data_IF_298176170013
#
_entry.id   IF_298176170013
#
_cell.length_a   1.000
_cell.length_b   1.000
_cell.length_c   1.000
_cell.angle_alpha   90.00
_cell.angle_beta   90.00
_cell.angle_gamma   90.00
#
_symmetry.space_group_name_H-M   'P 1'
#
loop_
_entity.id
_entity.type
_entity.pdbx_description
1 polymer ?
#
# COMPACT_ATOMS: atom_id res chain seq x y z
N UNK A 1 -35.86 -34.19 8.53
CA UNK A 1 -35.16 -33.27 9.29
C UNK A 1 -33.86 -33.62 8.66
N UNK A 2 -33.16 -32.44 8.05
CA UNK A 2 -31.61 -32.72 7.11
C UNK A 2 -30.54 -32.15 8.65
N UNK A 3 -29.87 -32.55 8.93
CA UNK A 3 -28.71 -32.26 9.97
C UNK A 3 -27.76 -31.35 8.74
N UNK A 4 -27.43 -30.39 9.41
CA UNK A 4 -26.75 -28.89 8.84
C UNK A 4 -25.02 -29.42 8.90
N UNK A 5 -24.44 -29.32 7.33
CA UNK A 5 -23.14 -30.06 7.34
C UNK A 5 -22.01 -28.92 7.90
N UNK A 6 -21.33 -30.05 8.80
CA UNK A 6 -20.47 -29.66 9.13
C UNK A 6 -19.54 -28.60 8.86
N UNK A 7 -19.11 -27.14 9.70
CA UNK A 7 -18.01 -26.15 9.45
C UNK A 7 -16.59 -26.81 9.90
N UNK A 8 -15.83 -27.31 8.64
CA UNK A 8 -14.25 -28.17 8.50
C UNK A 8 -13.92 -27.08 9.32
N UNK A 9 -12.99 -26.62 10.56
CA UNK A 9 -12.26 -26.16 11.18
C UNK A 9 -10.71 -25.96 10.08
N UNK A 10 -10.93 -25.76 9.47
CA UNK A 10 -8.99 -24.90 8.95
C UNK A 10 -8.35 -24.39 9.81
N UNK A 11 -7.42 -24.97 10.19
CA UNK A 11 -6.02 -25.02 10.90
C UNK A 11 -5.17 -24.74 9.60
N UNK A 12 -4.97 -23.48 10.57
CA UNK A 12 -3.77 -22.05 9.46
C UNK A 12 -2.65 -22.51 9.89
N UNK A 13 -1.61 -23.46 9.51
CA UNK A 13 0.01 -22.80 9.10
C UNK A 13 0.54 -22.09 8.06
N UNK A 14 1.19 -20.97 9.46
CA UNK A 14 2.52 -19.91 8.33
C UNK A 14 3.79 -20.54 8.41
N UNK A 15 4.40 -20.85 7.70
CA UNK A 15 5.53 -21.32 7.69
C UNK A 15 6.69 -20.28 7.28
N UNK A 16 6.88 -19.11 7.81
CA UNK A 16 8.44 -19.12 8.09
C UNK A 16 8.53 -17.82 8.83
N UNK A 17 9.10 -17.66 9.83
CA UNK A 17 9.86 -16.57 11.06
C UNK A 17 8.88 -15.53 11.89
N UNK A 18 7.47 -16.11 11.88
CA UNK A 18 6.59 -15.72 12.64
C UNK A 18 5.40 -16.25 13.38
N UNK A 19 6.00 -16.48 14.48
CA UNK A 19 5.27 -17.63 15.42
C UNK A 19 3.48 -17.06 15.83
N UNK A 20 2.93 -16.73 14.59
CA UNK A 20 1.47 -16.35 14.64
C UNK A 20 0.72 -17.69 14.57
N UNK A 21 -0.02 -18.50 14.70
CA UNK A 21 -0.76 -19.35 14.89
C UNK A 21 -2.36 -18.90 15.43
N UNK A 22 -2.86 -18.15 14.23
CA UNK A 22 -4.46 -17.71 14.55
C UNK A 22 -5.21 -18.87 14.57
N UNK A 23 -5.87 -19.43 15.77
CA UNK A 23 -6.59 -20.05 16.00
C UNK A 23 -8.40 -19.62 15.71
N UNK A 24 -7.95 -18.54 15.67
CA UNK A 24 -9.57 -17.41 14.98
C UNK A 24 -9.37 -16.33 14.07
N UNK A 25 -10.33 -16.29 13.21
CA UNK A 25 -10.38 -15.71 12.36
C UNK A 25 -10.40 -14.56 13.20
N UNK A 26 -9.31 -13.22 12.70
CA UNK A 26 -9.15 -11.87 13.58
C UNK A 26 -9.42 -11.29 12.68
N UNK A 27 -9.96 -10.83 11.15
CA UNK A 27 -10.06 -10.61 10.51
C UNK A 27 -11.52 -10.22 9.59
N UNK A 28 -12.33 -11.05 11.08
CA UNK A 28 -13.67 -11.85 9.80
C UNK A 28 -13.88 -11.99 8.34
N UNK A 29 -14.81 -12.27 8.38
CA UNK A 29 -14.79 -13.24 6.63
C UNK A 29 -14.80 -12.19 5.54
N UNK A 30 -14.61 -10.91 5.45
CA UNK A 30 -14.62 -9.57 4.88
C UNK A 30 -13.41 -9.31 5.21
N UNK A 31 -12.88 -9.00 6.35
CA UNK A 31 -11.05 -9.09 6.31
C UNK A 31 -10.80 -9.80 5.54
N UNK A 32 -10.40 -11.17 5.76
CA UNK A 32 -10.24 -12.60 4.92
C UNK A 32 -9.81 -12.44 4.02
N UNK A 33 -10.91 -12.18 3.19
CA UNK A 33 -11.33 -12.17 1.78
C UNK A 33 -10.33 -10.59 1.13
N UNK A 34 -10.09 -10.03 1.29
CA UNK A 34 -9.00 -9.08 1.48
C UNK A 34 -7.82 -9.39 1.79
N UNK A 35 -7.47 -9.71 2.83
CA UNK A 35 -6.19 -10.05 3.38
C UNK A 35 -5.30 -11.03 2.30
N UNK A 36 -6.20 -11.98 1.72
CA UNK A 36 -5.58 -12.86 1.37
C UNK A 36 -5.22 -12.45 -0.10
N UNK A 37 -5.83 -10.88 -0.74
CA UNK A 37 -5.46 -11.01 -2.03
C UNK A 37 -3.90 -10.17 -2.09
N UNK A 38 -2.94 -10.28 -2.94
CA UNK A 38 -2.13 -9.49 -3.11
C UNK A 38 -2.13 -8.06 -2.60
N UNK A 39 -0.73 -7.39 -2.21
CA UNK A 39 -0.73 -5.68 -2.18
C UNK A 39 -1.15 -5.10 -3.08
N UNK A 40 -0.82 -5.55 -4.65
CA UNK A 40 -1.10 -4.52 -5.49
C UNK A 40 -2.69 -4.85 -5.62
N UNK A 41 -3.47 -5.68 -5.03
CA UNK A 41 -4.86 -5.54 -5.15
C UNK A 41 -5.83 -4.74 -3.88
N UNK A 42 -4.74 -4.55 -2.95
CA UNK A 42 -5.09 -4.06 -1.68
C UNK A 42 -4.99 -5.01 -0.75
N UNK A 43 -4.83 -6.10 -0.67
CA UNK A 43 -4.67 -7.18 0.51
C UNK A 43 -3.30 -7.34 0.90
N UNK A 44 -3.10 -8.30 1.79
CA UNK A 44 -1.84 -8.38 2.62
C UNK A 44 -0.94 -9.83 2.03
N UNK A 45 -1.66 -10.11 1.29
CA UNK A 45 -0.47 -11.76 0.54
C UNK A 45 -1.14 -12.48 1.63
N UNK A 46 -1.99 -12.98 1.98
CA UNK A 46 -1.75 -13.69 3.34
C UNK A 46 -2.70 -15.30 2.45
N UNK A 47 -1.93 -15.46 1.81
CA UNK A 47 -2.23 -16.37 0.83
C UNK A 47 -2.90 -17.99 1.65
N UNK A 48 -3.80 -18.67 1.57
CA UNK A 48 -4.58 -19.18 1.97
C UNK A 48 -3.45 -20.90 1.00
N UNK A 49 -2.60 -21.31 1.80
CA UNK A 49 -2.36 -23.04 1.82
C UNK A 49 -3.30 -23.85 0.60
N UNK A 50 -4.15 -23.85 0.98
CA UNK A 50 -5.18 -25.09 0.44
C UNK A 50 -5.38 -24.68 -0.56
N UNK A 51 -5.73 -23.41 -0.92
CA UNK A 51 -6.03 -22.57 -2.02
C UNK A 51 -5.07 -22.54 -3.15
N UNK A 52 -3.42 -22.21 -2.65
CA UNK A 52 -2.36 -22.36 -3.64
C UNK A 52 -1.45 -23.26 -3.77
N UNK A 53 -1.51 -24.12 -2.75
CA UNK A 53 -1.06 -25.33 -3.11
C UNK A 53 -1.43 -26.02 -4.64
N UNK A 54 -2.24 -25.97 -4.78
CA UNK A 54 -2.49 -26.95 -6.70
C UNK A 54 -1.76 -26.15 -7.43
N UNK A 55 -2.15 -24.60 -7.56
CA UNK A 55 -1.16 -23.56 -8.17
C UNK A 55 0.59 -23.80 -8.03
N UNK A 56 0.56 -23.74 -7.08
CA UNK A 56 2.55 -23.95 -6.66
C UNK A 56 2.89 -25.26 -7.39
N UNK A 57 1.83 -26.39 -7.08
CA UNK A 57 2.23 -28.07 -7.40
C UNK A 57 2.71 -28.15 -9.26
N UNK A 58 1.14 -27.29 -9.73
CA UNK A 58 1.69 -27.53 -11.33
C UNK A 58 3.08 -26.52 -11.84
N UNK A 59 2.67 -25.53 -11.76
CA UNK A 59 3.97 -24.50 -11.78
C UNK A 59 5.05 -25.08 -11.57
N UNK A 60 5.31 -26.03 -10.28
CA UNK A 60 7.10 -26.14 -10.03
C UNK A 60 6.80 -27.63 -10.95
N UNK A 61 6.04 -28.52 -10.72
CA UNK A 61 6.12 -30.27 -11.76
C UNK A 61 6.52 -29.99 -12.89
N UNK A 62 5.99 -28.63 -13.60
CA UNK A 62 6.00 -28.33 -14.84
C UNK A 62 7.53 -27.50 -15.36
N UNK A 63 8.04 -26.44 -14.11
CA UNK A 63 9.59 -25.93 -14.27
C UNK A 63 10.50 -27.00 -13.74
N UNK A 64 10.36 -28.16 -13.60
CA UNK A 64 11.28 -29.04 -13.01
C UNK A 64 11.14 -30.47 -14.17
N UNK A 65 10.47 -30.34 -14.77
CA UNK A 65 9.85 -31.65 -15.88
C UNK A 65 11.40 -32.38 -16.73
N UNK A 66 12.01 -31.28 -17.20
CA UNK A 66 13.35 -31.28 -17.84
C UNK A 66 14.42 -31.71 -16.85
N UNK A 67 14.49 -31.34 -16.52
CA UNK A 67 15.11 -31.79 -15.06
C UNK A 67 14.91 -33.07 -14.52
N UNK A 68 13.86 -33.46 -14.10
CA UNK A 68 13.09 -35.12 -13.88
C UNK A 68 13.42 -35.77 -14.86
N UNK A 69 13.35 -35.57 -15.96
CA UNK A 69 13.36 -36.13 -17.44
C UNK A 69 14.83 -36.93 -17.00
N UNK A 70 16.04 -36.08 -16.76
CA UNK A 70 17.35 -36.05 -17.04
C UNK A 70 17.88 -37.19 -16.02
N UNK A 71 17.27 -36.47 -15.08
CA UNK A 71 17.36 -37.79 -13.55
C UNK A 71 16.99 -39.17 -13.91
N UNK A 72 15.77 -39.54 -14.49
CA UNK A 72 15.01 -41.10 -14.82
C UNK A 72 15.34 -41.75 -15.82
N UNK A 73 15.60 -42.87 -15.72
CA UNK A 73 16.07 -43.89 -16.18
C UNK A 73 15.02 -43.67 -17.72
N UNK A 74 15.95 -43.63 -19.04
CA UNK A 74 15.57 -42.99 -20.29
C UNK A 74 14.73 -44.57 -21.29
N UNK A 75 14.89 -45.58 -20.18
CA UNK A 75 13.95 -46.62 -20.96
C UNK A 75 12.60 -46.85 -20.23
N UNK A 76 12.04 -45.41 -19.46
CA UNK A 76 10.67 -45.64 -19.14
C UNK A 76 10.21 -44.88 -19.10
N UNK A 77 9.27 -44.78 -19.97
CA UNK A 77 7.75 -43.57 -19.97
C UNK A 77 7.69 -43.57 -18.68
N UNK A 78 7.89 -41.95 -17.64
CA UNK A 78 6.92 -41.88 -16.72
C UNK A 78 5.99 -40.77 -16.52
N UNK A 79 4.75 -41.46 -16.12
CA UNK A 79 4.08 -40.16 -16.49
C UNK A 79 3.39 -39.64 -14.97
N UNK A 80 3.74 -38.23 -14.82
CA UNK A 80 3.29 -37.54 -13.82
C UNK A 80 1.50 -37.45 -13.41
N UNK A 81 1.39 -38.59 -13.19
CA UNK A 81 -0.72 -38.75 -13.02
C UNK A 81 -1.08 -37.66 -11.42
N UNK A 82 0.07 -37.37 -10.77
CA UNK A 82 -0.09 -36.51 -9.74
C UNK A 82 -0.88 -34.86 -10.36
N UNK A 83 0.10 -35.03 -11.20
CA UNK A 83 -0.05 -33.67 -12.16
C UNK A 83 -1.00 -33.54 -12.62
N UNK A 84 -1.60 -34.58 -13.29
CA UNK A 84 -2.67 -35.01 -14.29
C UNK A 84 -3.68 -34.54 -13.40
N UNK A 85 -3.85 -35.48 -12.52
CA UNK A 85 -5.07 -35.37 -11.33
C UNK A 85 -5.34 -33.84 -10.50
N UNK A 86 -3.93 -33.21 -10.24
CA UNK A 86 -4.31 -31.65 -9.77
C UNK A 86 -4.71 -30.76 -11.19
N UNK A 87 -4.41 -30.95 -11.86
CA UNK A 87 -4.98 -30.41 -12.92
C UNK A 87 -6.22 -30.37 -13.47
N UNK A 88 -6.62 -31.46 -13.34
CA UNK A 88 -8.22 -31.95 -13.99
C UNK A 88 -9.19 -31.28 -12.10
N UNK A 89 -8.65 -31.42 -11.22
CA UNK A 89 -9.19 -30.89 -10.34
C UNK A 89 -9.26 -29.42 -10.29
N UNK A 90 -8.36 -28.57 -10.81
CA UNK A 90 -7.71 -27.36 -10.68
C UNK A 90 -8.83 -26.59 -11.51
N UNK A 91 -8.72 -27.78 -13.13
CA UNK A 91 -10.01 -26.88 -14.07
C UNK A 91 -11.49 -27.28 -13.86
N UNK A 92 -11.76 -28.08 -13.00
CA UNK A 92 -13.24 -28.75 -11.91
C UNK A 92 -13.57 -26.83 -11.63
N UNK A 93 -12.46 -26.29 -10.62
CA UNK A 93 -12.87 -24.99 -10.03
C UNK A 93 -13.04 -24.17 -11.19
N UNK A 94 -12.03 -23.73 -12.01
CA UNK A 94 -11.68 -22.54 -12.21
C UNK A 94 -11.91 -23.09 -14.28
N UNK A 95 -11.94 -23.73 -14.44
CA UNK A 95 -12.49 -24.10 -16.27
C UNK A 95 -11.20 -24.38 -16.24
N UNK A 96 -11.25 -24.85 -17.70
CA UNK A 96 -10.23 -25.27 -18.46
C UNK A 96 -9.46 -23.83 -19.46
N UNK A 97 -8.90 -23.06 -18.34
CA UNK A 97 -8.29 -21.23 -19.10
C UNK A 97 -7.04 -21.57 -18.90
N UNK A 98 -6.06 -22.48 -19.06
CA UNK A 98 -4.17 -22.99 -18.85
C UNK A 98 -3.58 -24.23 -18.90
N UNK A 99 -2.83 -23.90 -20.11
CA UNK A 99 -2.13 -25.32 -20.50
C UNK A 99 -1.57 -25.99 -19.29
N UNK A 100 -1.80 -26.60 -18.87
CA UNK A 100 -0.73 -27.46 -17.75
C UNK A 100 1.09 -27.61 -17.79
N UNK A 101 1.30 -26.66 -19.39
CA UNK A 101 2.21 -26.97 -19.67
C UNK A 101 3.04 -25.46 -18.69
N UNK A 102 2.33 -24.86 -18.52
CA UNK A 102 2.86 -23.57 -18.14
C UNK A 102 3.73 -23.37 -16.51
N UNK A 103 4.71 -22.63 -16.36
CA UNK A 103 5.35 -23.24 -15.45
C UNK A 103 5.21 -21.76 -14.12
N UNK A 104 4.29 -20.78 -14.82
CA UNK A 104 4.10 -19.82 -14.18
C UNK A 104 3.22 -19.92 -13.20
N UNK A 105 3.33 -19.87 -11.27
CA UNK A 105 2.50 -19.88 -10.10
C UNK A 105 1.83 -18.79 -10.24
N UNK A 106 1.99 -17.29 -10.79
CA UNK A 106 1.80 -16.12 -11.12
C UNK A 106 -0.06 -16.86 -11.93
N UNK A 107 0.41 -17.02 -13.19
CA UNK A 107 -0.87 -17.41 -13.63
C UNK A 107 -1.63 -18.17 -13.01
N UNK A 108 -1.18 -19.57 -12.99
CA UNK A 108 -1.63 -20.45 -12.10
C UNK A 108 -2.99 -19.86 -10.72
N UNK A 109 -2.69 -18.92 -10.35
CA UNK A 109 -3.11 -17.85 -9.29
C UNK A 109 -4.06 -16.83 -9.72
N UNK A 110 -4.23 -16.49 -10.83
CA UNK A 110 -4.90 -15.76 -11.40
C UNK A 110 -6.60 -15.25 -11.50
N UNK A 111 -7.02 -16.90 -11.72
CA UNK A 111 -8.05 -17.32 -12.04
C UNK A 111 -8.90 -17.15 -10.24
N UNK A 112 -8.62 -17.71 -9.14
CA UNK A 112 -8.90 -17.28 -8.24
C UNK A 112 -8.46 -16.05 -7.89
N UNK A 113 -7.55 -15.35 -8.10
CA UNK A 113 -7.64 -14.16 -7.28
C UNK A 113 -8.58 -12.83 -7.82
N UNK A 114 -8.49 -13.12 -9.36
CA UNK A 114 -10.00 -12.45 -9.81
C UNK A 114 -11.70 -12.97 -9.58
N UNK A 115 -11.80 -14.09 -9.09
CA UNK A 115 -12.74 -14.52 -8.28
C UNK A 115 -12.85 -14.45 -6.88
N UNK A 116 -11.55 -13.81 -6.25
CA UNK A 116 -11.66 -13.38 -4.71
C UNK A 116 -11.96 -11.89 -4.99
N UNK A 117 -10.92 -11.03 -5.80
CA UNK A 117 -11.47 -9.90 -6.35
C UNK A 117 -12.85 -9.25 -6.49
N UNK A 118 -13.47 -9.87 -7.42
CA UNK A 118 -15.35 -9.64 -7.69
C UNK A 118 -15.56 -9.81 -6.60
N UNK A 119 -15.64 -10.90 -5.86
CA UNK A 119 -16.54 -11.24 -4.65
C UNK A 119 -16.07 -10.44 -3.80
N UNK A 120 -14.70 -9.75 -3.46
CA UNK A 120 -14.23 -8.14 -2.69
C UNK A 120 -15.11 -6.88 -2.95
N UNK A 121 -14.66 -6.67 -4.45
CA UNK A 121 -16.30 -5.71 -4.79
C UNK A 121 -17.61 -5.71 -4.30
N UNK A 122 -18.03 -6.68 -4.60
CA UNK A 122 -19.33 -7.35 -4.25
C UNK A 122 -19.66 -6.47 -2.74
N UNK A 123 -18.53 -7.37 -1.43
CA UNK A 123 -18.94 -7.11 -0.03
C UNK A 123 -18.88 -5.63 0.30
N UNK A 124 -18.05 -4.76 -0.85
CA UNK A 124 -17.35 -3.75 -0.46
C UNK A 124 -18.46 -2.35 -1.45
N UNK A 125 -19.63 -2.42 -1.54
CA UNK A 125 -20.82 -2.15 -2.21
C UNK A 125 -21.38 -0.43 -1.91
N UNK A 126 -20.80 -0.17 -0.72
CA UNK A 126 -20.70 0.98 0.17
C UNK A 126 -19.84 2.21 -0.80
N UNK A 127 -19.98 3.81 -0.82
CA UNK A 127 -18.95 4.37 -1.35
C UNK A 127 -18.18 4.42 -0.61
N UNK A 128 -18.27 4.89 0.51
CA UNK A 128 -16.91 4.65 1.47
C UNK A 128 -16.03 3.17 1.13
N UNK A 129 -16.17 1.96 1.61
CA UNK A 129 -15.74 1.05 1.17
C UNK A 129 -14.88 0.72 -0.20
N UNK A 130 -15.54 1.58 -0.92
CA UNK A 130 -14.94 1.63 -2.34
C UNK A 130 -13.71 2.19 -2.43
N UNK A 131 -14.04 3.85 -2.16
CA UNK A 131 -12.96 4.42 -1.92
C UNK A 131 -11.94 3.96 -0.99
N UNK A 132 -11.80 3.45 0.26
CA UNK A 132 -10.70 2.83 0.77
C UNK A 132 -10.57 1.68 0.11
N UNK A 133 -10.49 0.74 -0.46
CA UNK A 133 -10.14 -0.18 -1.62
C UNK A 133 -9.38 0.55 -2.84
N UNK A 134 -10.26 1.40 -3.56
CA UNK A 134 -9.07 2.06 -4.32
C UNK A 134 -7.73 3.00 -3.85
N UNK A 135 -8.59 3.15 -3.05
CA UNK A 135 -6.45 4.04 -2.06
C UNK A 135 -6.23 3.00 -1.76
N UNK A 136 -6.09 1.99 -0.53
CA UNK A 136 -5.43 0.77 -0.38
C UNK A 136 -4.82 0.22 -1.78
N UNK A 137 -5.28 -0.17 -2.60
CA UNK A 137 -4.70 -0.30 -4.24
C UNK A 137 -3.47 0.37 -4.55
N UNK A 138 -3.01 1.92 -4.18
CA UNK A 138 -2.71 2.50 -4.53
C UNK A 138 -1.40 2.53 -4.25
N UNK A 139 -0.68 2.95 -5.45
CA UNK A 139 1.27 2.62 -5.34
C UNK A 139 1.88 2.97 -3.92
N UNK A 140 1.24 3.72 -3.46
CA UNK A 140 1.95 3.99 -1.55
C UNK A 140 1.15 3.64 -0.89
N UNK A 141 -0.31 2.84 -1.20
CA UNK A 141 -1.30 2.26 0.02
C UNK A 141 -0.39 1.40 0.77
N UNK A 142 -0.06 0.49 0.31
CA UNK A 142 0.23 -1.04 0.85
C UNK A 142 2.40 -1.19 0.57
N UNK A 143 2.87 -0.13 -0.03
CA UNK A 143 3.83 -0.89 -0.23
C UNK A 143 4.86 -0.82 1.64
N UNK A 144 4.51 -0.07 2.26
CA UNK A 144 5.39 -0.21 3.78
C UNK A 144 5.32 -1.89 4.25
N UNK A 145 4.44 -2.56 3.76
CA UNK A 145 4.47 -4.30 4.17
C UNK A 145 5.81 -4.44 3.29
N UNK A 146 6.20 -4.17 2.04
CA UNK A 146 6.96 -4.77 1.16
C UNK A 146 8.60 -4.42 2.26
N UNK A 147 8.63 -3.25 3.07
CA UNK A 147 9.53 -2.80 3.95
C UNK A 147 10.33 -3.92 4.81
N UNK A 148 11.06 -4.26 4.86
CA UNK A 148 12.11 -5.02 5.86
C UNK A 148 11.71 -4.13 7.55
N UNK A 149 11.02 -4.74 8.09
CA UNK A 149 11.38 -4.03 9.45
C UNK A 149 12.94 -3.85 10.55
N UNK A 150 13.58 -2.65 10.52
CA UNK A 150 14.64 -2.47 11.17
C UNK A 150 14.12 -0.86 11.74
N UNK A 151 14.98 -0.89 13.11
CA UNK A 151 14.80 -0.08 13.79
C UNK A 151 15.85 1.00 13.62
N UNK A 152 17.05 0.28 12.97
CA UNK A 152 17.94 1.15 12.60
C UNK A 152 17.75 2.21 11.21
N UNK A 153 17.08 1.67 10.42
CA UNK A 153 16.18 2.21 9.31
C UNK A 153 15.03 2.80 9.75
N UNK A 154 14.42 3.08 10.52
CA UNK A 154 13.05 3.93 11.17
C UNK A 154 12.19 3.00 10.70
N UNK A 155 12.36 1.97 10.08
CA UNK A 155 10.92 1.27 8.68
C UNK A 155 10.43 0.11 9.88
N UNK A 156 10.80 0.08 11.24
CA UNK A 156 10.11 -0.65 12.25
C UNK A 156 8.77 0.14 13.39
N UNK A 157 7.61 -0.47 12.80
CA UNK A 157 6.37 -0.09 13.40
C UNK A 157 6.40 -1.03 14.57
N UNK A 158 5.54 -0.16 15.56
CA UNK A 158 5.33 -1.11 16.94
C UNK A 158 3.51 -1.98 16.59
N UNK A 159 3.50 -2.81 17.32
CA UNK A 159 2.55 -3.27 16.75
C UNK A 159 1.49 -2.90 16.96
N UNK A 160 1.17 -1.61 18.25
CA UNK A 160 -0.11 -1.28 17.47
C UNK A 160 -0.38 -0.33 16.56
N UNK A 161 0.77 0.43 16.04
CA UNK A 161 0.58 1.16 15.00
C UNK A 161 0.32 -0.02 13.63
N UNK A 162 0.75 -1.17 13.66
CA UNK A 162 0.60 -2.47 12.57
C UNK A 162 -1.09 -2.55 12.45
N UNK A 163 -1.22 -2.89 14.17
CA UNK A 163 -2.98 -2.92 14.16
C UNK A 163 -3.90 -2.14 13.47
N UNK A 164 -3.23 -1.38 13.82
CA UNK A 164 -4.03 0.04 13.63
C UNK A 164 -4.14 0.03 12.11
N UNK A 165 -3.37 0.69 11.50
CA UNK A 165 -3.10 0.65 9.94
C UNK A 165 -3.83 -0.23 8.97
N UNK A 166 -3.69 -2.05 9.64
CA UNK A 166 -4.18 -3.07 8.49
C UNK A 166 -5.64 -3.07 9.10
N UNK A 167 -6.22 -2.76 10.57
CA UNK A 167 -7.55 -2.39 10.51
C UNK A 167 -7.62 -1.52 9.82
N UNK A 168 -7.37 -0.20 9.48
CA UNK A 168 -8.38 1.00 8.51
C UNK A 168 -8.03 0.54 7.55
N UNK A 169 -6.83 -0.33 6.47
CA UNK A 169 -6.93 -0.63 5.42
C UNK A 169 -7.22 -1.46 5.04
N UNK A 170 -7.73 -2.73 6.19
CA UNK A 170 -9.28 -4.14 5.61
C UNK A 170 -11.02 -3.66 5.76
N UNK A 171 -10.77 -2.54 6.56
CA UNK A 171 -11.75 -1.65 6.65
C UNK A 171 -12.90 -2.36 8.48
N UNK A 172 -11.84 -3.00 8.90
CA UNK A 172 -12.45 -3.39 10.21
C UNK A 172 -11.95 -2.65 11.48
N UNK A 173 -13.19 -3.04 12.44
CA UNK A 173 -13.35 -1.89 13.97
C UNK A 173 -11.58 -1.78 14.15
N UNK A 174 -11.48 -0.45 14.92
CA UNK A 174 -10.09 0.10 15.12
C UNK A 174 -10.21 0.23 16.77
N UNK A 175 -11.34 0.68 17.14
CA UNK A 175 -11.72 1.63 18.45
C UNK A 175 -13.34 1.06 18.65
N UNK A 176 -13.85 1.01 19.95
CA UNK A 176 -14.78 1.15 20.36
C UNK A 176 -15.65 2.61 20.17
N UNK A 177 -16.84 2.71 19.91
CA UNK A 177 -17.60 3.68 19.62
C UNK A 177 -17.43 4.76 21.02
N UNK A 178 -16.86 6.10 20.39
CA UNK A 178 -17.24 7.28 21.36
C UNK A 178 -17.25 8.16 21.52
N UNK A 179 -17.62 9.53 22.22
CA UNK A 179 -17.17 10.94 21.29
C UNK A 179 -16.15 11.33 22.06
N UNK A 180 -15.46 11.91 20.20
CA UNK A 180 -14.30 12.90 20.45
C UNK A 180 -14.09 13.84 21.41
N UNK A 181 -13.38 14.43 21.75
CA UNK A 181 -13.20 16.11 22.21
C UNK A 181 -13.55 16.87 21.19
N UNK A 182 -13.52 17.02 20.21
CA UNK A 182 -14.16 17.77 19.39
C UNK A 182 -15.55 17.82 19.01
N UNK A 183 -16.52 16.98 19.98
CA UNK A 183 -18.03 16.43 19.71
C UNK A 183 -18.52 15.87 18.96
N UNK A 184 -17.90 15.27 17.96
CA UNK A 184 -18.32 13.97 17.11
C UNK A 184 -18.05 13.02 17.52
N UNK A 185 -19.71 12.01 17.00
CA UNK A 185 -19.11 10.66 17.32
C UNK A 185 -18.60 9.91 16.18
N UNK A 186 -17.77 8.62 16.81
CA UNK A 186 -16.44 8.45 16.44
C UNK A 186 -17.22 6.79 16.03
N UNK A 187 -17.10 5.71 15.34
CA UNK A 187 -17.52 4.45 14.69
C UNK A 187 -16.64 3.89 15.11
N UNK A 188 -16.82 2.51 15.09
CA UNK A 188 -15.86 1.42 15.09
C UNK A 188 -14.24 1.06 14.31
N UNK A 189 -15.21 1.84 13.20
CA UNK A 189 -13.82 2.17 12.04
C UNK A 189 -12.73 2.72 12.17
N UNK A 190 -13.16 3.93 13.34
CA UNK A 190 -11.92 5.05 14.06
C UNK A 190 -11.32 6.20 12.70
N UNK A 191 -12.23 5.73 11.60
CA UNK A 191 -11.57 6.89 10.16
C UNK A 191 -11.55 9.08 10.86
N UNK A 192 -12.61 8.49 12.11
CA UNK A 192 -12.34 10.16 12.16
C UNK A 192 -10.93 10.83 12.82
N UNK A 193 -10.42 10.18 13.61
CA UNK A 193 -8.90 10.28 14.48
C UNK A 193 -7.87 10.52 12.53
N UNK A 194 -8.22 10.12 11.86
CA UNK A 194 -7.25 10.68 10.78
C UNK A 194 -7.52 12.17 10.19
N UNK A 195 -8.74 12.77 10.78
CA UNK A 195 -9.12 14.22 10.27
C UNK A 195 -9.58 14.71 11.36
N UNK A 196 -9.77 14.62 12.82
CA UNK A 196 -9.29 15.36 13.70
C UNK A 196 -8.83 16.80 14.08
N UNK A 197 -9.38 17.67 14.06
CA UNK A 197 -8.26 18.90 14.31
C UNK A 197 -8.02 19.21 15.83
N UNK A 198 -8.82 18.21 16.13
CA UNK A 198 -7.88 18.53 17.74
C UNK A 198 -7.18 16.78 18.10
N UNK A 199 -7.19 16.01 17.08
CA UNK A 199 -6.37 15.11 17.17
C UNK A 199 -4.59 15.54 16.99
N UNK A 200 -4.02 14.70 17.55
CA UNK A 200 -2.34 15.21 17.00
C UNK A 200 -2.07 14.52 15.94
N UNK A 201 -2.42 14.10 15.39
CA UNK A 201 -2.27 12.47 14.07
C UNK A 201 -2.01 13.30 13.12
N UNK A 202 -2.80 14.19 12.35
CA UNK A 202 -2.43 15.28 11.10
C UNK A 202 -1.24 15.98 11.38
N UNK A 203 -1.01 16.86 12.44
CA UNK A 203 0.66 17.47 12.72
C UNK A 203 1.30 17.06 12.61
N UNK A 204 1.59 15.54 13.62
CA UNK A 204 2.49 14.43 13.60
C UNK A 204 2.58 13.55 12.02
N UNK A 205 1.89 13.59 11.45
CA UNK A 205 2.11 13.08 9.98
C UNK A 205 3.18 13.98 8.97
N UNK A 206 2.33 15.47 9.44
CA UNK A 206 2.66 16.69 8.53
C UNK A 206 4.45 16.92 9.02
N UNK A 207 4.67 16.46 9.97
CA UNK A 207 6.04 17.26 10.72
C UNK A 207 7.02 15.93 10.49
N UNK A 208 6.41 14.62 10.50
CA UNK A 208 7.29 13.76 9.81
C UNK A 208 7.54 13.61 8.27
N UNK A 209 6.77 14.01 7.49
CA UNK A 209 6.58 13.78 5.86
C UNK A 209 7.92 15.01 5.25
N UNK A 210 7.17 16.58 6.20
CA UNK A 210 8.35 17.15 6.05
C UNK A 210 10.03 16.92 6.34
N UNK A 211 9.73 16.68 7.54
CA UNK A 211 11.75 15.79 8.16
C UNK A 211 11.93 14.73 7.25
N UNK A 212 11.26 13.88 6.40
CA UNK A 212 11.21 12.71 5.79
C UNK A 212 12.14 13.39 4.41
N UNK A 213 10.91 14.90 3.87
CA UNK A 213 11.63 15.28 2.39
C UNK A 213 12.63 15.83 2.98
N UNK A 214 12.90 16.60 3.93
CA UNK A 214 14.40 17.48 4.20
C UNK A 214 15.47 16.21 3.94
N UNK A 215 15.49 14.94 4.61
CA UNK A 215 16.34 14.09 4.40
C UNK A 215 16.48 13.89 2.89
N UNK A 216 15.38 13.38 2.16
CA UNK A 216 15.68 13.39 0.75
C UNK A 216 16.25 14.11 -0.40
N UNK A 217 16.34 15.07 0.04
CA UNK A 217 17.23 16.54 -0.51
C UNK A 217 18.48 16.46 0.12
N UNK A 218 18.98 16.04 1.94
CA UNK A 218 20.53 16.02 1.53
C UNK A 218 20.76 14.68 1.01
N UNK A 219 20.37 13.67 0.65
CA UNK A 219 20.71 12.67 0.26
C UNK A 219 20.44 12.94 -1.36
N UNK A 220 20.31 13.37 -1.99
CA UNK A 220 20.62 14.10 -3.15
C UNK A 220 21.81 15.19 -3.32
N UNK A 221 22.45 15.50 -2.24
CA UNK A 221 23.47 16.94 -1.86
C UNK A 221 22.40 17.84 -2.30
N UNK A 222 21.53 18.85 -2.13
CA UNK A 222 20.45 19.66 -2.32
C UNK A 222 20.23 20.20 -0.57
N UNK A 223 20.61 20.96 -0.64
CA UNK A 223 20.78 22.11 0.91
C UNK A 223 19.09 22.62 0.71
N UNK A 224 18.42 22.40 1.76
CA UNK A 224 17.37 22.62 1.94
C UNK A 224 16.99 22.87 3.19
N UNK A 225 15.75 24.13 3.33
CA UNK A 225 15.85 24.29 4.62
C UNK A 225 14.00 24.25 5.34
N UNK A 226 13.71 23.93 6.81
CA UNK A 226 12.54 23.76 6.94
C UNK A 226 11.51 25.58 7.46
N UNK A 227 10.87 25.47 6.73
CA UNK A 227 10.00 26.25 7.34
C UNK A 227 10.20 27.46 7.47
N UNK A 228 10.88 28.19 5.90
CA UNK A 228 11.60 29.64 5.81
C UNK A 228 10.34 30.13 5.73
N UNK A 229 10.78 31.77 6.61
CA UNK A 229 10.11 32.54 7.00
C UNK A 229 10.35 33.60 6.11
N UNK A 230 9.67 35.07 5.80
CA UNK A 230 10.02 36.05 4.82
C UNK A 230 10.61 35.55 3.27
N UNK A 231 9.73 34.55 3.10
CA UNK A 231 9.85 34.57 1.11
C UNK A 231 9.76 35.68 0.12
N UNK A 232 8.61 36.15 0.97
CA UNK A 232 7.43 36.96 0.35
C UNK A 232 7.91 38.09 1.54
N UNK A 233 7.99 39.53 0.56
CA UNK A 233 7.71 40.46 1.58
C UNK A 233 6.31 40.97 1.90
N UNK A 234 5.78 41.27 2.91
CA UNK A 234 4.03 41.81 2.71
C UNK A 234 3.29 40.84 2.72
N UNK A 235 3.53 39.42 2.43
CA UNK A 235 2.35 38.44 2.87
C UNK A 235 3.19 37.32 4.03
N UNK A 236 2.56 37.23 4.80
CA UNK A 236 2.54 36.13 6.04
C UNK A 236 2.31 34.63 5.56
N UNK A 237 2.85 34.41 4.59
CA UNK A 237 3.15 33.23 4.09
C UNK A 237 4.17 32.13 4.41
N UNK A 238 4.35 31.11 4.95
CA UNK A 238 5.75 30.03 5.37
C UNK A 238 5.06 28.64 4.95
N UNK A 239 5.83 28.55 3.71
CA UNK A 239 5.54 27.15 2.90
C UNK A 239 6.73 26.35 3.98
N UNK A 240 6.71 25.05 3.67
CA UNK A 240 7.18 23.89 4.66
C UNK A 240 8.49 23.55 4.52
N UNK A 241 9.03 24.15 3.34
CA UNK A 241 10.76 24.30 2.93
C UNK A 241 10.97 24.70 1.91
N UNK A 242 12.26 24.90 1.67
CA UNK A 242 12.45 25.51 0.45
C UNK A 242 14.55 25.38 0.00
N UNK A 243 14.38 24.49 -0.85
CA UNK A 243 15.97 24.53 -1.77
C UNK A 243 16.69 25.91 -1.98
N UNK A 244 17.92 25.84 -1.44
CA UNK A 244 19.09 26.97 -1.49
C UNK A 244 19.82 26.71 -2.85
N UNK A 245 19.93 25.89 -3.71
CA UNK A 245 20.04 25.97 -4.76
C UNK A 245 19.30 25.59 -5.75
N UNK A 246 19.10 26.01 -6.72
CA UNK A 246 18.39 25.72 -8.07
C UNK A 246 17.85 24.31 -8.09
N UNK A 247 16.56 24.47 -7.94
CA UNK A 247 16.02 22.93 -8.57
C UNK A 247 15.66 22.43 -10.01
N UNK A 248 15.02 23.07 -10.53
CA UNK A 248 14.68 23.37 -11.67
C UNK A 248 14.65 24.10 -12.80
N UNK A 249 15.31 24.53 -14.10
CA UNK A 249 15.05 26.02 -14.86
C UNK A 249 15.64 26.73 -14.14
N UNK A 250 17.07 26.47 -13.36
CA UNK A 250 17.19 27.87 -12.26
C UNK A 250 16.54 28.47 -11.09
N UNK A 251 15.62 27.43 -10.98
CA UNK A 251 14.58 28.30 -9.59
C UNK A 251 14.49 27.21 -8.77
N UNK A 252 14.36 27.73 -7.76
CA UNK A 252 14.73 27.16 -6.44
C UNK A 252 13.07 26.43 -6.21
N UNK A 253 13.13 25.12 -5.14
CA UNK A 253 11.82 24.88 -5.18
C UNK A 253 11.55 25.29 -3.71
N UNK A 254 9.97 25.63 -3.65
CA UNK A 254 9.23 25.30 -2.50
C UNK A 254 8.21 24.80 -2.34
N UNK A 255 7.65 24.18 -1.22
CA UNK A 255 6.86 23.40 -1.07
C UNK A 255 5.89 23.25 -0.13
N UNK A 256 5.03 22.31 0.00
CA UNK A 256 3.72 22.57 1.57
C UNK A 256 3.25 21.38 0.90
N UNK A 257 3.40 20.63 2.29
CA UNK A 257 2.42 19.44 2.77
C UNK A 257 1.35 19.17 2.98
N UNK A 258 0.25 18.12 2.04
CA UNK A 258 -1.10 18.17 2.14
C UNK A 258 -1.57 17.12 2.82
N UNK A 259 -2.41 16.61 3.58
CA UNK A 259 -2.51 14.81 3.99
C UNK A 259 -4.09 15.06 4.01
N UNK A 260 -4.75 15.28 2.62
CA UNK A 260 -6.19 15.32 2.43
C UNK A 260 -6.84 13.33 2.97
N UNK A 261 -7.81 13.23 3.35
CA UNK A 261 -8.46 11.90 4.01
C UNK A 261 -10.05 11.81 3.14
N UNK A 262 -9.52 10.73 2.26
CA UNK A 262 -10.70 10.33 1.21
C UNK A 262 -11.95 10.02 2.24
N UNK A 263 -11.87 9.69 3.06
CA UNK A 263 -12.58 8.92 4.12
C UNK A 263 -13.70 10.24 5.06
N UNK A 264 -13.00 11.54 5.19
CA UNK A 264 -13.86 12.33 5.97
C UNK A 264 -14.75 12.52 5.30
N UNK A 265 -15.93 13.17 5.91
CA UNK A 265 -17.41 13.06 5.50
C UNK A 265 -17.77 14.51 4.71
N UNK A 266 -16.69 15.33 4.25
CA UNK A 266 -16.68 16.54 3.53
C UNK A 266 -16.07 16.40 2.27
N UNK A 267 -15.44 14.66 1.95
CA UNK A 267 -15.22 14.15 0.75
C UNK A 267 -15.77 13.48 -0.25
N UNK A 268 -16.70 12.76 0.88
CA UNK A 268 -17.23 11.15 -0.05
C UNK A 268 -18.33 11.95 -1.20
N UNK A 269 -18.22 13.25 -1.59
CA UNK A 269 -19.12 13.84 -2.53
C UNK A 269 -18.06 14.60 -3.66
N UNK A 270 -16.14 14.45 -3.24
CA UNK A 270 -15.81 15.22 -4.06
C UNK A 270 -14.58 14.29 -3.91
N UNK A 271 -14.46 13.46 -4.47
CA UNK A 271 -13.65 12.19 -4.73
C UNK A 271 -12.02 12.62 -5.24
N UNK A 272 -11.80 14.07 -5.67
CA UNK A 272 -10.48 14.83 -5.38
C UNK A 272 -9.49 15.25 -4.57
N UNK A 273 -8.59 14.63 -4.69
CA UNK A 273 -7.61 15.76 -4.40
C UNK A 273 -7.54 16.72 -4.85
N UNK A 274 -7.79 17.60 -3.87
CA UNK A 274 -7.82 19.43 -4.49
C UNK A 274 -6.47 19.93 -3.83
N UNK A 275 -5.68 20.06 -5.15
CA UNK A 275 -4.26 20.60 -4.77
C UNK A 275 -4.58 22.51 -5.36
N UNK A 276 -5.40 22.41 -5.82
CA UNK A 276 -6.01 23.53 -5.95
C UNK A 276 -6.08 25.20 -5.09
N UNK A 277 -6.46 24.48 -3.74
CA UNK A 277 -6.34 25.19 -2.36
C UNK A 277 -4.81 25.88 -2.31
N UNK A 278 -4.08 24.93 -2.85
CA UNK A 278 -2.56 25.34 -2.25
C UNK A 278 -2.05 25.90 -3.07
N UNK A 279 -2.11 25.62 -4.27
CA UNK A 279 -1.80 26.39 -5.72
C UNK A 279 -2.12 27.70 -5.56
N UNK A 280 -3.48 28.19 -5.35
CA UNK A 280 -4.16 29.30 -5.02
C UNK A 280 -3.64 30.23 -3.75
N UNK A 281 -3.05 29.44 -2.71
CA UNK A 281 -2.47 30.19 -1.53
C UNK A 281 -1.01 30.61 -1.59
N UNK A 282 -0.09 29.62 -2.76
CA UNK A 282 1.41 29.94 -3.20
C UNK A 282 1.71 30.22 -4.63
N UNK A 283 0.34 31.10 -5.25
CA UNK A 283 0.69 31.49 -6.67
C UNK A 283 2.05 31.94 -6.79
N UNK A 284 1.80 33.13 -5.59
CA UNK A 284 2.64 33.81 -5.98
C UNK A 284 4.56 33.56 -5.59
N UNK A 285 4.62 32.33 -5.16
CA UNK A 285 5.46 31.48 -5.40
C UNK A 285 6.51 30.69 -6.53
N UNK A 286 5.18 30.95 -7.43
CA UNK A 286 5.60 30.43 -8.29
C UNK A 286 5.99 31.78 -9.46
N UNK A 287 7.41 32.08 -9.78
CA UNK A 287 7.85 33.27 -10.03
C UNK A 287 9.21 32.99 -10.99
N UNK A 288 9.72 34.15 -11.86
CA UNK A 288 10.61 33.65 -12.48
C UNK A 288 12.45 32.93 -11.43
N UNK A 289 12.32 32.98 -10.21
CA UNK A 289 13.20 32.39 -8.94
C UNK A 289 13.06 31.55 -8.34
N UNK A 290 11.38 30.95 -8.14
CA UNK A 290 10.58 30.09 -7.62
C UNK A 290 9.82 28.88 -8.17
N UNK A 291 10.02 27.95 -7.81
CA UNK A 291 8.28 26.77 -8.25
C UNK A 291 8.01 26.44 -7.21
N UNK A 292 7.01 26.63 -6.69
CA UNK A 292 5.90 26.00 -5.80
C UNK A 292 5.39 24.81 -6.03
N UNK A 293 5.54 23.83 -5.28
CA UNK A 293 4.95 22.45 -5.35
C UNK A 293 3.96 22.08 -4.18
N UNK A 294 3.33 21.44 -4.38
CA UNK A 294 2.16 21.14 -3.37
C UNK A 294 2.13 19.35 -3.41
N UNK A 295 3.18 19.01 -2.21
CA UNK A 295 3.10 17.52 -2.23
C UNK A 295 1.77 17.45 -0.99
N UNK A 296 0.75 16.55 -2.00
CA UNK A 296 -0.41 15.99 -1.67
C UNK A 296 -0.46 14.52 -1.66
N UNK A 297 -0.38 13.89 -0.63
CA UNK A 297 -0.37 12.86 -0.38
C UNK A 297 -1.87 12.13 0.94
N UNK A 298 -2.19 11.62 0.05
CA UNK A 298 -3.52 10.94 0.73
C UNK A 298 -3.23 9.88 1.99
N UNK A 299 -4.01 10.14 3.09
CA UNK A 299 -3.77 9.42 3.84
C UNK A 299 -3.90 7.52 4.01
N UNK A 300 -4.29 7.28 2.81
CA UNK A 300 -4.21 5.89 2.48
C UNK A 300 -3.04 5.41 1.08
N UNK A 301 -2.71 6.36 0.72
CA UNK A 301 -1.55 6.53 -0.41
C UNK A 301 -1.60 6.86 -1.72
N UNK A 302 -2.81 7.25 -1.71
CA UNK A 302 -3.26 8.12 -3.38
C UNK A 302 -2.29 9.37 -3.28
N UNK A 303 -1.70 9.76 -4.33
CA UNK A 303 -1.16 10.84 -5.03
C UNK A 303 -1.70 11.50 -6.06
N UNK A 304 -1.30 12.47 -6.67
CA UNK A 304 -1.80 13.40 -7.21
C UNK A 304 -0.82 13.06 -8.13
N UNK A 305 -0.70 13.83 -9.34
CA UNK A 305 0.16 14.03 -10.80
C UNK A 305 1.33 14.71 -10.49
N UNK A 306 1.27 15.67 -9.83
CA UNK A 306 2.18 16.74 -9.17
C UNK A 306 3.35 15.95 -8.39
N UNK A 307 2.27 15.42 -7.10
CA UNK A 307 3.60 15.04 -6.42
C UNK A 307 4.25 13.83 -7.07
N UNK A 308 3.53 12.54 -7.67
CA UNK A 308 4.24 11.62 -8.20
C UNK A 308 5.54 12.41 -8.72
N UNK A 309 4.96 13.22 -9.74
CA UNK A 309 6.14 14.03 -10.57
C UNK A 309 7.39 14.70 -9.92
N UNK A 310 7.28 15.12 -9.11
CA UNK A 310 7.99 15.40 -7.39
C UNK A 310 9.04 14.64 -7.08
N UNK A 311 8.13 13.07 -6.61
CA UNK A 311 8.64 12.13 -6.20
C UNK A 311 9.95 11.56 -7.08
N UNK A 312 8.87 11.18 -8.57
CA UNK A 312 10.16 10.82 -9.20
C UNK A 312 11.16 11.65 -9.94
N UNK A 313 11.65 12.73 -9.34
CA UNK A 313 12.40 13.74 -9.74
C UNK A 313 13.35 13.77 -8.94
N UNK A 314 12.78 14.03 -7.47
CA UNK A 314 13.68 13.55 -6.51
C UNK A 314 14.59 12.75 -5.71
N UNK A 315 13.51 11.44 -6.46
CA UNK A 315 14.39 9.76 -6.13
C UNK A 315 15.58 9.80 -7.65
N UNK A 316 15.51 10.06 -8.92
CA UNK A 316 15.97 9.96 -10.30
C UNK A 316 17.34 10.88 -9.45
N UNK A 317 17.20 12.94 -9.41
CA UNK A 317 18.40 12.49 -8.83
C UNK A 317 19.37 12.00 -7.24
N UNK A 318 18.26 11.41 -6.46
CA UNK A 318 19.10 11.04 -5.86
C UNK A 318 19.82 9.50 -6.10
N UNK A 319 19.28 8.74 -7.20
CA UNK A 319 19.68 7.71 -7.83
C UNK A 319 21.28 7.66 -8.40
N UNK A 320 21.02 8.93 -9.21
CA UNK A 320 22.23 9.78 -9.43
C UNK A 320 23.44 9.71 -8.79
N UNK A 321 23.25 10.09 -7.43
CA UNK A 321 24.09 10.25 -6.34
C UNK A 321 24.54 9.33 -5.53
N UNK A 322 23.96 8.49 -5.30
CA UNK A 322 23.70 7.07 -4.83
C UNK A 322 24.44 6.12 -5.63
N UNK A 323 24.02 5.80 -6.39
CA UNK A 323 24.36 4.80 -7.63
C UNK A 323 23.41 3.75 -7.41
N UNK A 324 22.54 3.73 -6.60
CA UNK A 324 21.54 2.11 -6.38
C UNK A 324 20.21 2.40 -6.79
N UNK A 325 19.90 1.68 -7.66
CA UNK A 325 18.50 1.45 -8.25
C UNK A 325 17.13 1.32 -7.48
N UNK A 326 17.80 1.21 -6.01
CA UNK A 326 16.19 0.32 -4.75
C UNK A 326 16.38 1.68 -4.73
N UNK A 327 16.83 2.82 -4.45
CA UNK A 327 16.43 3.99 -3.26
C UNK A 327 15.03 5.00 -3.83
N UNK A 328 14.65 4.75 -5.46
CA UNK A 328 12.91 5.01 -5.19
C UNK A 328 11.96 3.77 -4.87
N UNK A 329 12.42 2.80 -4.57
CA UNK A 329 11.54 1.80 -3.87
C UNK A 329 12.12 1.75 -2.10
N UNK A 330 12.86 1.93 -1.46
CA UNK A 330 13.18 2.31 -0.07
C UNK A 330 12.18 3.98 0.13
N UNK A 331 12.32 5.02 -0.82
CA UNK A 331 11.62 6.24 -0.53
C UNK A 331 9.78 5.62 -0.70
N UNK A 332 9.57 5.02 -1.60
CA UNK A 332 7.87 4.64 -1.69
C UNK A 332 8.01 4.32 0.10
N UNK A 333 8.84 3.62 0.14
CA UNK A 333 8.69 2.18 1.43
C UNK A 333 8.60 3.12 2.33
N UNK A 334 9.06 4.38 2.64
CA UNK A 334 9.27 5.45 3.92
C UNK A 334 8.30 6.24 3.74
N UNK A 335 7.64 6.84 2.35
CA UNK A 335 6.90 7.57 2.00
C UNK A 335 5.13 6.75 2.95
N UNK A 336 4.97 5.52 2.31
CA UNK A 336 4.35 4.59 2.92
C UNK A 336 4.18 4.01 4.71
N UNK A 337 5.02 4.26 4.75
CA UNK A 337 5.52 4.38 6.46
C UNK A 337 5.11 5.50 7.73
N UNK A 338 4.82 6.45 6.37
CA UNK A 338 4.41 7.78 7.50
C UNK A 338 3.06 8.11 7.23
N UNK A 339 2.21 7.61 6.42
CA UNK A 339 0.72 7.41 6.58
C UNK A 339 0.02 6.68 7.55
#
# INVERSE_FOLDING_TARGET
>A
MAEPPLIRQNKFWICSNANFVWSFNPFGDKGLCQAVLPICMGGLGLGVVADLAPSAFLSFATATATLQNMMLPVAKLYEDHLRKETFAEWCSIFGDVLNIDNCSQRKWNEPFLNKSKIFLEKMNDSLLNKARLMAVKSDLGSVWLRAVPSTACGTRLDNASIRVDLCLRLGLPVVSEYRCLCGAYVFSLGYHGLSCKFGSGGQARHSAMNDYLIRLFQKAYIPAIKQPASLILDRNIRPEGYTLTPWSDGRCLTWDVTFPHTLADRYISNTLLKPDFKNSKYVDLNDGTRLFVPVCVETFGPIDKVTQHFFDNISTKIIKVSGDPNDKMYMKQNVSLLL
#
